data_IF_750227913673
#
_entry.id   IF_750227913673
#
_cell.length_a   1.000
_cell.length_b   1.000
_cell.length_c   1.000
_cell.angle_alpha   90.00
_cell.angle_beta   90.00
_cell.angle_gamma   90.00
#
_symmetry.space_group_name_H-M   'P 1'
#
loop_
_entity.id
_entity.type
_entity.pdbx_description
1 polymer ?
#
# COMPACT_ATOMS: atom_id res chain seq x y z
N UNK A 1 -1.60 21.20 -27.18
CA UNK A 1 -1.78 21.26 -28.78
C UNK A 1 -2.57 22.68 -29.16
N UNK A 2 -1.66 23.50 -29.57
CA UNK A 2 -2.72 24.45 -30.50
C UNK A 2 -2.43 24.09 -31.70
N UNK A 3 -3.56 24.61 -32.76
CA UNK A 3 -4.14 24.83 -33.93
C UNK A 3 -2.68 24.79 -34.89
N UNK A 4 -1.45 25.37 -34.68
CA UNK A 4 0.06 25.60 -34.67
C UNK A 4 0.80 24.51 -35.08
N UNK A 5 0.20 23.68 -33.65
CA UNK A 5 1.07 22.19 -33.78
C UNK A 5 0.63 21.28 -35.03
N UNK A 6 -1.27 21.69 -34.92
CA UNK A 6 -1.40 20.49 -35.88
C UNK A 6 -1.39 20.83 -37.53
N UNK A 7 -0.70 21.94 -37.52
CA UNK A 7 -0.61 22.68 -39.04
C UNK A 7 -2.05 23.48 -39.36
N UNK A 8 -2.37 24.18 -38.69
CA UNK A 8 -4.08 24.42 -39.32
C UNK A 8 -3.69 25.74 -38.69
N UNK A 9 -3.00 26.81 -40.14
CA UNK A 9 -3.30 28.04 -40.31
C UNK A 9 -4.19 28.62 -40.99
N UNK A 10 -4.29 29.95 -40.71
CA UNK A 10 -5.35 30.53 -41.81
C UNK A 10 -4.98 30.61 -43.09
N UNK A 11 -3.62 30.36 -43.50
CA UNK A 11 -2.95 30.04 -44.96
C UNK A 11 -3.49 28.38 -44.98
N UNK A 12 -3.21 27.59 -44.58
CA UNK A 12 -3.45 26.19 -44.58
C UNK A 12 -5.08 25.66 -44.44
N UNK A 13 -6.06 26.14 -43.95
CA UNK A 13 -7.46 26.24 -43.68
C UNK A 13 -8.16 27.24 -44.79
N UNK A 14 -7.20 27.55 -45.78
CA UNK A 14 -8.14 28.45 -46.95
C UNK A 14 -9.31 27.80 -47.72
N UNK A 15 -10.59 28.05 -48.22
CA UNK A 15 -11.46 27.35 -48.76
C UNK A 15 -11.78 28.28 -50.25
N UNK A 16 -11.31 28.89 -50.97
CA UNK A 16 -11.05 29.78 -51.69
C UNK A 16 -11.38 29.49 -52.93
N UNK A 17 -10.47 28.30 -53.50
CA UNK A 17 -10.62 26.73 -53.96
C UNK A 17 -11.08 25.72 -53.87
N UNK A 18 -11.74 25.22 -54.73
CA UNK A 18 -12.42 23.17 -54.55
C UNK A 18 -11.41 22.58 -53.93
N UNK A 19 -9.98 22.53 -54.83
CA UNK A 19 -8.70 22.49 -54.63
C UNK A 19 -7.81 22.56 -52.87
N UNK A 20 -8.22 23.62 -52.43
CA UNK A 20 -7.88 24.49 -51.29
C UNK A 20 -8.86 23.43 -50.05
N UNK A 21 -10.51 23.71 -50.30
CA UNK A 21 -11.26 23.00 -49.50
C UNK A 21 -10.75 21.55 -49.48
N UNK A 22 -10.42 20.93 -50.32
CA UNK A 22 -10.18 19.46 -50.25
C UNK A 22 -8.70 19.35 -49.24
N UNK A 23 -7.98 20.23 -49.65
CA UNK A 23 -7.04 19.85 -48.31
C UNK A 23 -7.14 20.32 -47.30
N UNK A 24 -7.92 21.71 -46.88
CA UNK A 24 -7.91 21.81 -45.38
C UNK A 24 -8.89 20.75 -45.19
N UNK A 25 -9.74 20.27 -45.45
CA UNK A 25 -10.72 19.49 -45.32
C UNK A 25 -9.73 17.90 -44.58
N UNK A 26 -8.34 17.39 -45.50
CA UNK A 26 -7.47 16.62 -45.13
C UNK A 26 -6.72 16.80 -43.97
N UNK A 27 -6.41 17.86 -43.76
CA UNK A 27 -5.71 18.80 -42.77
C UNK A 27 -6.56 18.37 -41.14
N UNK A 28 -7.54 19.15 -41.47
CA UNK A 28 -8.67 18.70 -40.42
C UNK A 28 -9.17 17.61 -39.91
N UNK A 29 -9.06 16.44 -41.04
CA UNK A 29 -8.95 15.28 -40.73
C UNK A 29 -7.77 14.54 -39.90
N UNK A 30 -6.51 14.96 -40.31
CA UNK A 30 -5.16 14.68 -39.55
C UNK A 30 -4.94 14.77 -38.40
N UNK A 31 -5.78 16.18 -38.12
CA UNK A 31 -5.58 17.01 -36.68
C UNK A 31 -7.01 16.52 -35.76
N UNK A 32 -7.68 16.06 -36.50
CA UNK A 32 -8.99 15.06 -35.30
C UNK A 32 -8.48 13.86 -35.05
N UNK A 33 -7.52 13.25 -36.09
CA UNK A 33 -6.95 11.33 -35.86
C UNK A 33 -5.83 11.89 -34.22
N UNK A 34 -4.42 12.91 -34.64
CA UNK A 34 -3.89 13.61 -33.64
C UNK A 34 -4.53 14.01 -32.26
N UNK A 35 -5.63 14.59 -32.55
CA UNK A 35 -5.81 14.88 -30.94
C UNK A 35 -6.92 13.48 -30.48
N UNK A 36 -7.39 13.01 -30.98
CA UNK A 36 -8.35 11.34 -30.81
C UNK A 36 -7.33 10.68 -30.63
N UNK A 37 -6.07 10.23 -30.97
CA UNK A 37 -4.80 9.83 -30.44
C UNK A 37 -4.59 10.00 -29.23
N UNK A 38 -3.90 11.39 -28.88
CA UNK A 38 -3.58 11.77 -27.62
C UNK A 38 -4.70 11.59 -26.32
N UNK A 39 -5.93 11.73 -27.05
CA UNK A 39 -7.14 11.14 -26.17
C UNK A 39 -7.24 10.05 -25.72
N UNK A 40 -6.55 9.17 -26.76
CA UNK A 40 -7.14 7.53 -26.32
C UNK A 40 -5.73 6.86 -25.36
N UNK A 41 -4.64 7.84 -25.81
CA UNK A 41 -3.48 7.78 -24.95
C UNK A 41 -3.91 7.98 -23.63
N UNK A 42 -4.28 9.33 -23.02
CA UNK A 42 -4.41 9.27 -21.75
C UNK A 42 -6.39 8.72 -20.97
N UNK A 43 -7.00 8.00 -22.38
CA UNK A 43 -7.31 7.06 -21.49
C UNK A 43 -6.90 5.88 -21.02
N UNK A 44 -6.02 5.62 -21.84
CA UNK A 44 -5.05 4.16 -21.42
C UNK A 44 -4.41 4.44 -20.28
N UNK A 45 -3.89 5.54 -20.20
CA UNK A 45 -2.98 5.70 -18.99
C UNK A 45 -3.80 6.02 -17.80
N UNK A 46 -5.09 6.96 -17.84
CA UNK A 46 -6.18 6.35 -16.48
C UNK A 46 -6.34 5.50 -16.20
N UNK A 47 -6.59 4.03 -17.28
CA UNK A 47 -7.36 2.70 -16.80
C UNK A 47 -5.81 2.07 -16.33
N UNK A 48 -4.73 2.39 -16.79
CA UNK A 48 -3.75 1.87 -16.29
C UNK A 48 -3.21 2.44 -14.81
N UNK A 49 -3.42 3.54 -14.03
CA UNK A 49 -3.57 4.21 -12.81
C UNK A 49 -4.46 3.49 -11.72
N UNK A 50 -5.88 3.37 -12.82
CA UNK A 50 -6.27 2.72 -11.83
C UNK A 50 -6.28 0.97 -11.82
N UNK A 51 -6.01 0.77 -11.72
CA UNK A 51 -5.50 -0.82 -12.25
C UNK A 51 -4.47 -0.83 -11.15
N UNK A 52 -3.13 0.35 -11.31
CA UNK A 52 -2.57 0.27 -10.43
C UNK A 52 -2.94 0.42 -9.11
N UNK A 53 -3.42 1.64 -8.77
CA UNK A 53 -4.09 1.96 -7.57
C UNK A 53 -4.86 0.71 -6.92
N UNK A 54 -5.72 0.04 -7.65
CA UNK A 54 -5.94 -1.37 -6.86
C UNK A 54 -5.03 -2.17 -6.39
N UNK A 55 -3.99 -2.81 -7.67
CA UNK A 55 -3.32 -3.74 -6.91
C UNK A 55 -2.47 -3.08 -5.98
N UNK A 56 -2.30 -1.65 -5.80
CA UNK A 56 -1.36 -1.17 -4.69
C UNK A 56 -2.35 -1.44 -3.05
N UNK A 57 -3.31 -0.80 -3.42
CA UNK A 57 -4.68 -0.99 -1.94
C UNK A 57 -4.56 -2.56 -1.73
N UNK A 58 -4.68 -3.84 -2.64
CA UNK A 58 -4.64 -5.18 -2.21
C UNK A 58 -3.49 -5.26 -1.57
N UNK A 59 -1.83 -4.95 -2.15
CA UNK A 59 -0.60 -5.25 -1.90
C UNK A 59 -0.19 -4.66 -0.55
N UNK A 60 -0.81 -3.38 -0.05
CA UNK A 60 -0.85 -2.69 1.21
C UNK A 60 -1.99 -2.92 2.35
N UNK A 61 -2.99 -3.93 1.92
CA UNK A 61 -3.73 -4.84 3.14
C UNK A 61 -3.13 -5.74 3.29
N UNK A 62 -2.14 -6.72 2.38
CA UNK A 62 -1.87 -7.74 2.49
C UNK A 62 -0.49 -7.82 3.89
N UNK A 63 0.41 -6.76 3.08
CA UNK A 63 1.05 -6.27 4.08
C UNK A 63 0.90 -6.32 5.86
N UNK A 64 -0.24 -5.45 5.62
CA UNK A 64 -0.78 -4.97 7.07
C UNK A 64 -0.83 -5.73 7.99
N UNK A 65 -1.97 -6.89 6.69
CA UNK A 65 -2.35 -8.18 7.68
C UNK A 65 -1.09 -9.19 7.91
N UNK A 66 -0.31 -8.95 7.29
CA UNK A 66 0.91 -9.70 7.43
C UNK A 66 2.24 -9.10 8.45
N UNK A 67 2.24 -8.00 8.77
CA UNK A 67 2.31 -7.07 9.60
C UNK A 67 1.97 -7.06 11.13
N UNK A 68 1.08 -7.12 11.07
CA UNK A 68 -0.59 -7.91 12.32
C UNK A 68 -0.08 -9.25 13.23
N UNK A 69 0.06 -9.96 12.17
CA UNK A 69 0.67 -11.13 12.71
C UNK A 69 1.86 -11.18 13.10
N UNK A 70 2.89 -10.86 12.69
CA UNK A 70 4.06 -10.69 13.46
C UNK A 70 3.96 -10.26 14.41
N UNK A 71 3.59 -8.92 14.74
CA UNK A 71 3.48 -7.98 16.32
C UNK A 71 2.73 -8.83 16.64
N UNK A 72 1.10 -9.87 16.10
CA UNK A 72 0.68 -10.31 17.54
C UNK A 72 1.12 -11.62 17.97
N UNK A 73 2.52 -12.21 16.80
CA UNK A 73 2.68 -12.87 17.71
C UNK A 73 4.13 -12.63 18.33
N UNK A 74 4.57 -12.10 18.58
CA UNK A 74 5.91 -10.99 18.99
C UNK A 74 5.45 -10.85 20.46
N UNK A 75 4.09 -10.25 20.23
CA UNK A 75 3.27 -9.45 21.70
C UNK A 75 2.91 -11.01 22.35
N UNK A 76 2.12 -11.45 21.70
CA UNK A 76 2.37 -13.14 22.60
C UNK A 76 2.98 -13.63 22.98
N UNK A 77 4.37 -13.93 22.60
CA UNK A 77 5.45 -14.56 23.08
C UNK A 77 6.03 -13.24 24.14
N UNK A 78 6.38 -12.26 24.00
CA UNK A 78 6.46 -11.28 24.94
C UNK A 78 5.57 -11.68 26.50
N UNK A 79 4.31 -11.84 26.21
CA UNK A 79 3.78 -11.47 27.44
C UNK A 79 3.66 -13.38 27.51
N UNK A 80 3.54 -14.35 27.22
CA UNK A 80 4.37 -15.21 27.56
C UNK A 80 5.50 -15.64 28.57
N UNK A 81 6.51 -14.94 28.36
CA UNK A 81 7.40 -15.25 29.20
C UNK A 81 7.50 -13.57 30.02
N UNK A 82 6.65 -12.74 29.78
CA UNK A 82 6.40 -11.67 30.97
C UNK A 82 5.34 -12.82 32.44
N UNK A 83 4.21 -13.63 31.80
CA UNK A 83 3.62 -14.67 32.55
C UNK A 83 4.70 -15.70 33.04
N UNK A 84 5.33 -16.42 32.27
CA UNK A 84 6.65 -16.97 33.09
C UNK A 84 7.28 -16.47 34.47
N UNK A 85 7.60 -15.80 33.92
CA UNK A 85 8.77 -14.66 35.00
C UNK A 85 7.65 -14.32 36.24
N UNK A 86 6.21 -13.94 36.03
CA UNK A 86 5.27 -13.52 37.02
C UNK A 86 5.47 -15.02 37.99
N UNK A 87 5.47 -15.91 37.86
CA UNK A 87 4.67 -17.12 38.20
C UNK A 87 6.42 -17.59 38.81
N UNK A 88 7.19 -17.32 37.94
CA UNK A 88 8.13 -17.82 38.79
C UNK A 88 8.86 -17.11 40.07
N UNK A 89 8.23 -15.78 40.18
CA UNK A 89 9.26 -14.56 41.08
C UNK A 89 7.63 -15.31 42.04
N UNK A 90 6.46 -15.23 41.88
CA UNK A 90 5.89 -16.38 42.68
C UNK A 90 5.49 -16.96 43.16
N UNK A 91 6.12 -18.35 42.79
CA UNK A 91 6.76 -19.65 43.24
C UNK A 91 8.12 -19.21 43.69
N UNK A 92 8.90 -18.42 43.53
CA UNK A 92 9.97 -18.25 44.37
C UNK A 92 9.54 -17.66 46.05
N UNK A 93 9.17 -16.38 45.94
CA UNK A 93 8.69 -15.98 46.93
C UNK A 93 7.64 -17.32 48.33
N UNK A 94 6.95 -18.24 47.48
CA UNK A 94 6.18 -19.00 48.13
C UNK A 94 7.16 -20.36 48.49
N UNK A 95 7.97 -20.49 48.04
CA UNK A 95 9.67 -21.24 47.88
C UNK A 95 10.56 -21.02 48.89
N UNK A 96 10.52 -19.47 49.34
CA UNK A 96 11.25 -18.86 50.09
C UNK A 96 10.85 -18.67 51.57
N UNK A 97 9.47 -18.77 51.48
CA UNK A 97 8.74 -18.94 52.70
C UNK A 97 8.71 -20.04 53.26
N UNK A 98 8.59 -21.19 52.37
CA UNK A 98 8.51 -22.69 52.78
C UNK A 98 9.71 -23.86 52.88
N UNK A 99 10.70 -22.81 52.57
CA UNK A 99 11.97 -22.73 52.78
C UNK A 99 12.75 -22.66 54.47
N UNK A 100 11.96 -21.46 54.90
CA UNK A 100 12.07 -20.84 56.01
C UNK A 100 11.30 -21.62 57.21
N UNK A 101 10.30 -21.80 56.69
CA UNK A 101 9.43 -22.60 58.14
C UNK A 101 10.50 -24.05 58.14
N UNK A 102 11.07 -25.01 57.09
CA UNK A 102 11.23 -25.94 57.44
C UNK A 102 11.92 -26.60 58.17
N UNK A 103 13.53 -25.52 58.23
CA UNK A 103 14.84 -25.46 59.46
C UNK A 103 14.04 -25.02 61.01
N UNK A 104 12.92 -24.17 60.93
CA UNK A 104 12.05 -24.03 62.54
C UNK A 104 11.57 -25.66 62.53
N UNK A 105 10.81 -26.07 62.04
CA UNK A 105 9.87 -27.14 62.07
C UNK A 105 11.12 -28.53 62.57
N UNK A 106 12.17 -28.55 62.06
CA UNK A 106 13.49 -29.68 62.37
C UNK A 106 13.90 -28.98 63.33
N UNK A 107 13.76 -27.94 63.98
CA UNK A 107 14.54 -27.50 65.33
C UNK A 107 13.11 -27.51 66.58
N UNK A 108 12.08 -27.72 66.23
CA UNK A 108 11.22 -28.29 66.83
C UNK A 108 11.39 -29.62 67.11
N UNK A 109 11.35 -30.52 66.36
CA UNK A 109 12.10 -32.35 66.41
C UNK A 109 12.75 -32.40 67.40
N UNK A 110 14.08 -31.73 67.34
CA UNK A 110 15.49 -32.08 68.34
C UNK A 110 15.01 -31.84 69.72
N UNK A 111 13.58 -31.19 69.81
CA UNK A 111 13.64 -30.74 71.57
C UNK A 111 12.90 -31.95 72.48
#
# INVERSE_FOLDING_TARGET
VTATTLGIDSASANVASTTDAATALGLVNTAIKAKDSARASFGYMMNRIGSTATVLNISAENLKAAESRVSDVDVAQEMAAMTRNQVLAQAGVSMLGQANSMPQMALTLLR
#
